data_IF_887141558459
#
_entry.id   IF_887141558459
#
_cell.length_a   1.000
_cell.length_b   1.000
_cell.length_c   1.000
_cell.angle_alpha   90.00
_cell.angle_beta   90.00
_cell.angle_gamma   90.00
#
_symmetry.space_group_name_H-M   'P 1'
#
loop_
_entity.id
_entity.type
_entity.pdbx_description
1 polymer ?
#
# COMPACT_ATOMS: atom_id res chain seq x y z
N UNK A 1 2.64 17.04 19.99
CA UNK A 1 2.16 16.63 21.02
C UNK A 1 3.57 15.83 21.24
N UNK A 2 3.90 15.49 22.97
CA UNK A 2 4.28 14.49 23.56
C UNK A 2 3.69 12.99 23.24
N UNK A 3 4.41 11.60 23.29
CA UNK A 3 3.23 10.46 23.55
C UNK A 3 2.66 11.00 24.39
N UNK A 4 3.03 10.96 25.04
CA UNK A 4 2.51 10.74 27.18
C UNK A 4 1.64 12.00 26.96
N UNK A 5 1.05 12.98 25.87
CA UNK A 5 0.03 13.79 26.53
C UNK A 5 -0.91 13.37 25.85
N UNK A 6 -0.80 12.33 24.56
CA UNK A 6 -1.89 11.73 23.18
C UNK A 6 -2.08 10.72 24.56
N UNK A 7 -1.60 9.86 25.10
CA UNK A 7 -2.11 8.76 25.98
C UNK A 7 -2.86 9.20 27.24
N UNK A 8 -2.36 10.53 28.00
CA UNK A 8 -3.12 10.83 28.99
C UNK A 8 -4.93 11.46 28.17
N UNK A 9 -4.88 12.15 26.96
CA UNK A 9 -5.41 12.54 26.53
C UNK A 9 -6.54 11.27 25.52
N UNK A 10 -6.22 10.40 24.99
CA UNK A 10 -7.21 9.27 24.52
C UNK A 10 -7.79 7.99 25.48
N UNK A 11 -6.80 8.64 26.50
CA UNK A 11 -7.49 7.41 27.54
C UNK A 11 -6.51 5.87 27.41
N UNK A 12 -6.06 5.72 25.88
CA UNK A 12 -5.10 4.94 26.02
C UNK A 12 -3.95 4.41 26.78
N UNK A 13 -3.75 2.75 27.23
CA UNK A 13 -2.69 2.51 28.21
C UNK A 13 -1.23 2.47 27.22
N UNK A 14 0.05 2.66 27.30
CA UNK A 14 0.63 2.87 26.56
C UNK A 14 0.84 1.56 26.14
N UNK A 15 1.47 -0.20 27.09
CA UNK A 15 1.32 -0.91 26.59
C UNK A 15 0.32 -1.61 25.60
N UNK A 16 -0.81 -1.63 25.91
CA UNK A 16 -1.99 -1.36 25.10
C UNK A 16 -1.57 -1.31 22.98
N UNK A 17 -1.14 0.28 23.36
CA UNK A 17 -0.85 0.63 22.20
C UNK A 17 0.18 0.21 21.28
N UNK A 18 1.46 0.08 22.17
CA UNK A 18 2.61 -0.65 21.97
C UNK A 18 1.89 -2.20 21.38
N UNK A 19 1.56 -2.88 21.69
CA UNK A 19 1.18 -4.29 21.68
C UNK A 19 0.26 -3.96 20.18
N UNK A 20 -0.96 -3.24 19.80
CA UNK A 20 -1.33 -2.95 18.61
C UNK A 20 -0.66 -2.58 17.69
N UNK A 21 0.25 -1.61 17.51
CA UNK A 21 1.60 -1.52 16.70
C UNK A 21 2.36 -2.95 16.13
N UNK A 22 2.47 -3.47 17.35
CA UNK A 22 3.75 -4.53 16.97
C UNK A 22 2.36 -5.68 16.27
N UNK A 23 1.21 -6.10 16.48
CA UNK A 23 0.32 -6.80 15.63
C UNK A 23 0.21 -6.02 14.43
N UNK A 24 -0.03 -4.91 14.36
CA UNK A 24 -0.53 -4.54 12.99
C UNK A 24 0.78 -4.73 12.06
N UNK A 25 1.84 -4.01 12.62
CA UNK A 25 3.50 -4.42 12.16
C UNK A 25 3.83 -5.98 11.52
N UNK A 26 3.59 -6.71 12.56
CA UNK A 26 3.32 -8.45 12.24
C UNK A 26 2.58 -8.38 10.57
N UNK A 27 1.43 -8.12 10.46
CA UNK A 27 0.00 -8.35 9.47
C UNK A 27 0.90 -7.41 8.70
N UNK A 28 1.40 -6.54 7.89
CA UNK A 28 2.12 -5.40 7.46
C UNK A 28 3.33 -6.48 6.75
N UNK A 29 4.05 -6.86 7.78
CA UNK A 29 5.62 -7.21 7.16
C UNK A 29 5.10 -8.84 6.96
N UNK A 30 4.29 -9.69 6.91
CA UNK A 30 4.15 -10.27 6.82
C UNK A 30 3.33 -10.82 5.31
N UNK A 31 2.48 -9.80 4.87
CA UNK A 31 1.85 -9.70 3.89
C UNK A 31 2.68 -8.95 2.70
N UNK A 32 3.75 -8.09 2.76
CA UNK A 32 4.43 -7.71 2.25
C UNK A 32 5.78 -8.89 1.32
N UNK A 33 5.96 -9.71 2.37
CA UNK A 33 6.96 -10.96 2.43
C UNK A 33 6.22 -11.76 1.82
N UNK A 34 5.00 -12.30 1.93
CA UNK A 34 3.84 -13.25 0.76
C UNK A 34 3.97 -12.94 -0.37
N UNK A 35 3.59 -11.05 -0.78
CA UNK A 35 2.95 -10.55 -1.87
C UNK A 35 5.02 -10.72 -2.84
N UNK A 36 5.87 -10.65 -2.07
CA UNK A 36 7.55 -10.33 -2.50
C UNK A 36 7.64 -11.86 -2.93
N UNK A 37 7.48 -12.87 -2.37
CA UNK A 37 7.62 -14.33 -2.73
C UNK A 37 6.63 -15.23 -3.56
N UNK A 38 5.86 -14.63 -3.49
CA UNK A 38 4.43 -14.61 -4.63
C UNK A 38 5.13 -13.99 -6.32
N UNK A 39 5.50 -12.18 -6.05
CA UNK A 39 6.13 -12.25 -7.54
C UNK A 39 7.04 -12.68 -7.81
N UNK A 40 7.98 -13.00 -7.58
CA UNK A 40 9.32 -13.91 -7.61
C UNK A 40 8.84 -15.32 -7.93
N UNK A 41 7.90 -16.04 -7.51
CA UNK A 41 7.60 -17.12 -7.97
C UNK A 41 7.11 -17.37 -9.56
N UNK A 42 6.32 -16.40 -9.83
CA UNK A 42 5.84 -15.81 -10.87
C UNK A 42 6.04 -14.95 -11.94
N UNK A 43 7.41 -14.45 -11.56
CA UNK A 43 8.08 -13.97 -12.60
C UNK A 43 7.83 -12.34 -12.87
N UNK A 44 7.14 -12.07 -11.58
CA UNK A 44 6.19 -10.55 -11.79
C UNK A 44 7.16 -9.49 -11.82
N UNK A 45 6.96 -8.85 -12.76
CA UNK A 45 8.16 -7.94 -12.39
C UNK A 45 7.42 -6.76 -13.08
N UNK A 46 8.08 -5.41 -13.05
CA UNK A 46 7.65 -3.83 -13.33
C UNK A 46 8.17 -3.75 -14.52
N UNK A 47 7.80 -2.93 -15.49
CA UNK A 47 8.42 -2.48 -16.64
C UNK A 47 9.00 -0.73 -16.73
N UNK A 48 9.78 0.18 -17.47
CA UNK A 48 10.18 1.31 -17.32
C UNK A 48 9.04 2.11 -18.08
N UNK A 49 8.30 1.29 -18.59
CA UNK A 49 7.37 2.03 -19.14
C UNK A 49 6.18 2.24 -17.97
N UNK A 50 5.60 1.03 -17.40
CA UNK A 50 4.83 1.57 -16.51
C UNK A 50 5.24 2.33 -15.69
N UNK A 51 6.74 2.12 -14.79
CA UNK A 51 6.98 3.35 -14.24
C UNK A 51 6.86 4.66 -14.60
N UNK A 52 7.21 5.28 -16.01
CA UNK A 52 6.72 6.20 -16.46
C UNK A 52 5.10 6.60 -16.41
N UNK A 53 4.55 5.73 -16.84
CA UNK A 53 3.31 6.55 -16.80
C UNK A 53 2.52 6.31 -15.33
N UNK A 54 3.63 5.67 -14.23
CA UNK A 54 2.73 5.87 -12.71
C UNK A 54 3.46 6.78 -12.26
N UNK A 55 4.38 7.43 -12.41
CA UNK A 55 5.36 9.09 -12.62
C UNK A 55 4.25 9.78 -13.10
N UNK A 56 4.00 10.40 -14.29
CA UNK A 56 3.21 10.86 -14.71
C UNK A 56 1.76 11.06 -14.52
N UNK A 57 0.77 9.84 -14.06
CA UNK A 57 -0.18 9.63 -13.64
C UNK A 57 -0.15 10.58 -11.96
N UNK A 58 0.96 10.22 -10.89
CA UNK A 58 0.88 10.95 -10.10
C UNK A 58 1.00 12.28 -10.53
N UNK A 59 1.86 12.47 -10.82
CA UNK A 59 2.09 14.04 -11.42
C UNK A 59 0.77 14.78 -11.65
N UNK A 60 -0.42 14.16 -12.41
CA UNK A 60 -1.31 14.61 -12.72
C UNK A 60 -2.05 14.73 -11.69
N UNK A 61 -2.24 14.20 -10.80
CA UNK A 61 -3.48 13.85 -9.78
C UNK A 61 -2.84 14.76 -8.53
N UNK A 62 -1.84 15.03 -8.84
CA UNK A 62 -1.32 15.82 -7.54
C UNK A 62 -0.96 17.33 -7.83
N UNK A 63 -1.07 17.53 -9.44
CA UNK A 63 -1.18 19.16 -10.07
C UNK A 63 0.57 19.06 -9.47
N UNK A 64 1.00 18.26 -10.15
CA UNK A 64 2.70 18.97 -10.10
C UNK A 64 3.21 18.58 -11.56
N UNK A 65 3.74 19.68 -12.42
CA UNK A 65 4.57 19.52 -13.31
C UNK A 65 5.55 18.13 -13.87
N UNK A 66 4.65 17.01 -14.32
CA UNK A 66 5.45 15.63 -14.85
C UNK A 66 6.89 15.83 -14.71
N UNK A 67 7.83 16.72 -15.73
CA UNK A 67 9.22 16.60 -15.83
C UNK A 67 9.92 16.57 -14.46
N UNK A 68 9.38 17.87 -13.68
CA UNK A 68 9.55 18.01 -11.97
C UNK A 68 9.07 16.97 -11.02
N UNK A 69 8.48 16.02 -11.17
CA UNK A 69 7.87 15.07 -10.77
C UNK A 69 9.02 13.75 -10.75
N UNK A 70 9.51 13.60 -12.12
CA UNK A 70 10.35 12.48 -12.67
C UNK A 70 11.55 12.81 -11.75
N UNK A 71 12.35 14.11 -12.68
CA UNK A 71 13.38 14.19 -11.79
C UNK A 71 13.60 14.26 -10.03
N UNK A 72 12.21 14.60 -9.14
CA UNK A 72 12.71 14.16 -8.27
C UNK A 72 12.53 12.56 -7.72
N UNK A 73 11.76 11.97 -8.46
CA UNK A 73 11.90 10.53 -8.03
C UNK A 73 13.17 9.66 -8.65
N UNK A 74 13.72 10.14 -9.84
CA UNK A 74 15.19 9.53 -10.48
C UNK A 74 16.66 10.16 -9.96
N UNK A 75 15.92 11.44 -8.75
CA UNK A 75 17.06 11.61 -7.95
C UNK A 75 17.87 10.79 -6.70
N UNK A 76 16.59 9.61 -6.61
CA UNK A 76 16.90 9.04 -4.92
C UNK A 76 16.32 8.04 -5.76
N UNK A 77 17.76 6.77 -5.49
CA UNK A 77 17.56 5.48 -5.92
C UNK A 77 16.42 4.65 -4.81
N UNK A 78 15.87 5.19 -4.03
CA UNK A 78 15.29 4.52 -2.73
C UNK A 78 14.19 4.79 -3.28
N UNK A 79 13.54 6.64 -3.99
CA UNK A 79 12.29 6.79 -4.36
C UNK A 79 11.97 6.24 -5.51
N UNK A 80 12.84 5.68 -6.28
CA UNK A 80 12.87 5.11 -7.81
C UNK A 80 12.43 3.75 -7.25
N UNK A 81 13.03 2.78 -6.43
CA UNK A 81 12.83 1.54 -5.80
C UNK A 81 11.12 1.47 -5.72
N UNK A 82 10.54 2.25 -4.34
CA UNK A 82 9.62 2.54 -3.56
C UNK A 82 8.46 2.36 -5.04
N UNK A 83 8.53 3.35 -5.56
CA UNK A 83 7.57 3.31 -6.33
C UNK A 83 7.64 1.88 -7.46
N UNK A 84 8.58 1.68 -8.09
CA UNK A 84 8.93 0.48 -8.85
C UNK A 84 8.19 -0.78 -8.24
N UNK A 85 8.75 -1.03 -6.87
CA UNK A 85 7.83 -1.84 -5.70
C UNK A 85 6.60 -1.61 -5.57
N UNK A 86 5.81 -0.47 -5.32
CA UNK A 86 4.16 -0.27 -5.97
C UNK A 86 3.91 -0.56 -6.93
N UNK A 87 4.42 -0.74 -7.89
CA UNK A 87 3.99 -1.13 -9.10
C UNK A 87 3.87 -2.84 -9.24
N UNK A 88 4.69 -3.32 -8.88
CA UNK A 88 5.01 -4.78 -8.84
C UNK A 88 4.15 -5.89 -7.80
N UNK A 89 4.00 -5.05 -6.51
CA UNK A 89 3.06 -5.15 -5.79
C UNK A 89 1.54 -5.30 -6.06
N UNK A 90 1.24 -4.55 -7.49
CA UNK A 90 -0.25 -4.32 -7.88
C UNK A 90 -0.55 -5.29 -8.45
N UNK A 91 0.58 -5.76 -9.35
CA UNK A 91 0.43 -6.68 -10.05
C UNK A 91 -0.28 -7.71 -9.87
N UNK A 92 0.80 -8.13 -8.41
CA UNK A 92 1.00 -9.18 -7.43
C UNK A 92 -0.37 -9.64 -6.74
N UNK A 93 -1.29 -8.76 -6.71
CA UNK A 93 -2.28 -8.67 -6.04
C UNK A 93 -3.23 -9.01 -7.13
N UNK A 94 -3.32 -8.20 -8.38
CA UNK A 94 -4.41 -8.70 -9.52
C UNK A 94 -3.53 -10.16 -9.41
N UNK A 95 -2.97 -10.96 -10.42
CA UNK A 95 -2.62 -12.17 -10.61
C UNK A 95 -2.91 -12.86 -9.41
N UNK A 96 -3.12 -12.22 -7.95
CA UNK A 96 -4.01 -13.35 -6.93
C UNK A 96 -5.66 -13.71 -7.61
N UNK A 97 -5.86 -12.45 -7.90
CA UNK A 97 -7.10 -12.10 -7.73
C UNK A 97 -7.96 -13.03 -8.38
N UNK A 98 -6.72 -13.56 -9.80
CA UNK A 98 -7.16 -14.57 -10.82
C UNK A 98 -6.97 -15.74 -10.27
N UNK A 99 -6.40 -16.04 -9.31
CA UNK A 99 -6.36 -17.86 -8.52
C UNK A 99 -7.23 -17.42 -7.48
N UNK A 100 -7.90 -16.72 -6.52
CA UNK A 100 -8.93 -16.58 -5.42
C UNK A 100 -10.52 -17.16 -6.15
N UNK A 101 -11.05 -17.99 -5.23
CA UNK A 101 -12.57 -18.02 -5.19
C UNK A 101 -13.10 -16.87 -5.21
N UNK A 102 -13.72 -16.29 -6.11
CA UNK A 102 -15.13 -15.07 -5.99
C UNK A 102 -16.15 -15.49 -5.49
N UNK A 103 -16.78 -14.87 -4.45
CA UNK A 103 -18.25 -15.35 -3.97
C UNK A 103 -18.57 -14.08 -3.66
N UNK A 104 -19.38 -13.81 -5.32
CA UNK A 104 -20.75 -12.56 -5.27
C UNK A 104 -21.65 -12.65 -3.76
N UNK A 105 -21.84 -11.87 -3.01
CA UNK A 105 -22.69 -11.47 -2.06
C UNK A 105 -23.65 -10.56 -2.88
N UNK A 106 -25.01 -10.81 -2.29
CA UNK A 106 -26.24 -10.16 -2.92
C UNK A 106 -26.20 -8.67 -1.36
N UNK A 107 -26.17 -7.83 -1.88
CA UNK A 107 -26.06 -6.57 -0.84
C UNK A 107 -27.34 -6.10 -0.28
N UNK A 108 -27.62 -6.94 0.74
CA UNK A 108 -28.83 -6.55 1.62
C UNK A 108 -29.17 -5.20 2.11
N UNK A 109 -29.78 -4.29 1.35
CA UNK A 109 -30.33 -2.94 1.81
C UNK A 109 -30.36 -3.57 3.41
N UNK A 110 -30.10 -2.62 4.16
CA UNK A 110 -30.34 -2.48 5.58
C UNK A 110 -31.88 -2.29 5.92
N UNK A 111 -32.46 -2.35 6.42
CA UNK A 111 -34.23 -2.13 6.67
C UNK A 111 -33.78 -1.34 7.48
N UNK A 112 -33.93 0.36 7.57
CA UNK A 112 -34.08 1.33 8.38
C UNK A 112 -35.14 0.68 8.92
N UNK A 113 -34.45 0.66 10.51
CA UNK A 113 -35.67 0.97 11.83
C UNK A 113 -35.87 2.47 11.77
N UNK A 114 -37.62 2.38 11.75
CA UNK A 114 -38.06 3.73 11.90
C UNK A 114 -37.99 3.79 13.05
#
# INVERSE_FOLDING_TARGET
MEMDEFFEKSGMDKEGFEKELDEAANVVVKRALVLEALADANDIQWTPEELNAEIHRLAVSSRIDPKKLQDYIYEDRERLFELAEKIRNRKTVDFLVTKVKVVEIEEKKSEEKE
#
